data_IF_524773954539
#
_entry.id   IF_524773954539
#
_cell.length_a   1.000
_cell.length_b   1.000
_cell.length_c   1.000
_cell.angle_alpha   90.00
_cell.angle_beta   90.00
_cell.angle_gamma   90.00
#
_symmetry.space_group_name_H-M   'P 1'
#
loop_
_entity.id
_entity.type
_entity.pdbx_description
1 polymer ?
#
# COMPACT_ATOMS: atom_id res chain seq x y z
N UNK A 1 -9.07 19.98 -14.51
CA UNK A 1 -9.15 19.71 -13.07
C UNK A 1 -8.56 18.28 -13.16
N UNK A 2 -9.01 17.41 -13.86
CA UNK A 2 -8.39 16.04 -13.59
C UNK A 2 -6.59 15.96 -14.05
N UNK A 3 -6.20 17.11 -14.95
CA UNK A 3 -4.91 16.77 -15.65
C UNK A 3 -3.80 17.31 -14.60
N UNK A 4 -4.21 17.51 -13.77
CA UNK A 4 -3.75 18.43 -12.21
C UNK A 4 -2.93 16.67 -11.19
N UNK A 5 -3.50 15.82 -11.52
CA UNK A 5 -3.28 14.24 -10.60
C UNK A 5 -2.11 13.58 -11.23
N UNK A 6 -1.37 13.55 -10.14
CA UNK A 6 0.00 12.43 -10.62
C UNK A 6 -0.40 11.19 -11.08
N UNK A 7 -0.12 10.99 -12.38
CA UNK A 7 0.05 10.10 -13.09
C UNK A 7 0.29 8.37 -12.21
N UNK A 8 0.69 8.49 -11.35
CA UNK A 8 1.16 7.40 -10.55
C UNK A 8 0.15 7.71 -9.12
N UNK A 9 -0.46 6.58 -8.38
CA UNK A 9 -1.25 7.14 -7.02
C UNK A 9 -0.31 6.79 -6.23
N UNK A 10 -0.77 8.44 -5.09
CA UNK A 10 0.09 8.22 -3.62
C UNK A 10 -0.41 6.70 -2.90
N UNK A 11 -1.31 6.22 -2.78
CA UNK A 11 -1.88 5.27 -1.87
C UNK A 11 -2.36 4.64 -2.86
N UNK A 12 -2.20 2.90 -2.91
CA UNK A 12 -3.16 2.24 -3.19
C UNK A 12 -3.59 0.93 -2.12
N UNK A 13 -5.39 1.20 -1.38
CA UNK A 13 -5.68 0.69 -0.27
C UNK A 13 -6.06 -0.58 -1.19
N UNK A 14 -6.38 -1.79 -1.00
CA UNK A 14 -6.68 -3.27 -1.31
C UNK A 14 -7.22 -4.06 0.19
N UNK A 15 -7.99 -4.81 0.17
CA UNK A 15 -8.48 -5.68 1.08
C UNK A 15 -7.52 -6.87 1.37
N UNK A 16 -7.82 -7.11 2.88
CA UNK A 16 -6.82 -8.70 3.80
C UNK A 16 -6.47 -9.39 2.18
N UNK A 17 -6.83 -9.87 1.32
CA UNK A 17 -6.85 -11.21 0.51
C UNK A 17 -5.73 -10.45 -0.01
N UNK A 18 -5.36 -9.37 -0.24
CA UNK A 18 -4.01 -8.75 -1.03
C UNK A 18 -2.83 -8.75 -0.08
N UNK A 19 -2.58 -8.66 1.12
CA UNK A 19 -1.99 -9.47 1.79
C UNK A 19 -0.23 -9.58 1.43
N UNK A 20 -0.51 -10.11 0.31
CA UNK A 20 1.19 -10.83 -0.12
C UNK A 20 2.22 -9.96 0.00
N UNK A 21 3.42 -10.40 -0.22
CA UNK A 21 4.39 -9.53 0.00
C UNK A 21 4.76 -9.24 -1.30
N UNK A 22 4.51 -10.18 -2.56
CA UNK A 22 4.44 -9.65 -3.53
C UNK A 22 4.20 -8.55 -4.07
N UNK A 23 2.58 -8.36 -3.77
CA UNK A 23 1.55 -7.47 -3.85
C UNK A 23 2.13 -5.93 -3.62
N UNK A 24 2.81 -6.19 -2.55
CA UNK A 24 2.97 -4.59 -1.69
C UNK A 24 4.55 -4.06 -2.13
N UNK A 25 5.66 -5.10 -2.83
CA UNK A 25 6.77 -4.87 -3.35
C UNK A 25 5.55 -4.42 -4.71
N UNK A 26 5.68 -4.87 -5.60
CA UNK A 26 4.70 -4.08 -6.84
C UNK A 26 3.87 -2.64 -6.93
N UNK A 27 3.31 -2.55 -5.74
CA UNK A 27 3.22 -1.17 -5.20
C UNK A 27 4.49 -0.38 -5.11
N UNK A 28 5.39 -0.58 -4.56
CA UNK A 28 6.13 -0.14 -3.73
C UNK A 28 7.16 0.43 -4.95
N UNK A 29 7.33 -0.19 -5.92
CA UNK A 29 8.19 -0.44 -7.55
C UNK A 29 7.35 0.30 -8.40
N UNK A 30 6.28 0.34 -8.06
CA UNK A 30 5.22 1.75 -8.65
C UNK A 30 5.59 3.03 -8.54
N UNK A 31 5.86 3.27 -7.36
CA UNK A 31 6.09 4.43 -6.54
C UNK A 31 5.08 4.94 -5.94
N UNK A 32 4.07 3.80 -5.50
CA UNK A 32 2.47 4.04 -4.75
C UNK A 32 2.60 3.40 -3.14
N UNK A 33 2.27 3.91 -2.70
CA UNK A 33 2.46 3.30 -1.08
C UNK A 33 1.04 2.10 -0.66
N UNK A 34 1.38 1.58 -0.10
CA UNK A 34 0.24 0.06 -0.26
C UNK A 34 -0.11 0.22 1.13
N UNK A 35 -1.41 0.57 1.60
CA UNK A 35 -2.44 0.74 2.44
C UNK A 35 -3.56 -0.92 2.72
N UNK A 36 -2.76 -2.15 2.48
CA UNK A 36 -3.07 -3.74 3.08
C UNK A 36 -3.16 -3.70 3.70
N UNK A 37 -4.00 -4.13 5.08
CA UNK A 37 -4.04 -4.64 6.49
C UNK A 37 -3.49 -5.98 6.06
N UNK A 38 -2.51 -6.18 7.62
CA UNK A 38 -1.73 -7.33 7.45
C UNK A 38 -2.45 -8.45 7.78
N UNK A 39 -1.96 -9.48 7.42
CA UNK A 39 -2.62 -11.27 8.35
C UNK A 39 -1.71 -11.14 9.67
N UNK A 40 -2.44 -12.07 10.31
CA UNK A 40 -1.87 -12.41 11.75
C UNK A 40 -0.62 -13.36 11.55
N UNK A 41 -0.53 -13.56 10.12
CA UNK A 41 1.09 -14.74 10.01
C UNK A 41 2.21 -13.67 9.11
N UNK A 42 1.49 -12.85 9.22
CA UNK A 42 2.78 -11.49 8.21
C UNK A 42 3.49 -10.99 9.96
N UNK A 43 5.19 -10.65 9.22
CA UNK A 43 5.61 -9.78 10.51
C UNK A 43 5.16 -8.94 10.92
N UNK A 44 5.25 -8.58 12.30
CA UNK A 44 5.10 -7.37 13.10
C UNK A 44 5.21 -6.04 12.52
N UNK A 45 4.10 -5.52 11.51
CA UNK A 45 4.12 -4.56 11.08
C UNK A 45 3.96 -3.49 12.19
N UNK A 46 5.04 -2.13 12.08
CA UNK A 46 4.77 -0.98 12.78
C UNK A 46 3.57 -0.45 12.50
N UNK A 47 2.18 0.11 13.08
CA UNK A 47 1.84 0.88 12.25
C UNK A 47 2.56 2.59 13.05
N UNK A 48 3.02 3.38 11.69
CA UNK A 48 3.13 4.76 12.38
C UNK A 48 2.27 5.63 13.24
N UNK A 49 2.80 6.10 14.19
CA UNK A 49 2.43 7.13 15.11
C UNK A 49 1.68 8.35 13.55
N UNK A 50 0.15 8.57 14.08
CA UNK A 50 -0.56 9.50 12.82
C UNK A 50 0.50 10.67 13.33
N UNK A 51 0.79 11.32 12.30
CA UNK A 51 1.27 12.77 12.61
C UNK A 51 0.31 13.91 12.61
#
# INVERSE_FOLDING_TARGET
MLDSLPAIPLWVVADKGYASNAMRERIWDMGARPAIPAKRRDGLVACPKWA
#
